data_IF_483764874286
#
_entry.id   IF_483764874286
#
_cell.length_a   1.000
_cell.length_b   1.000
_cell.length_c   1.000
_cell.angle_alpha   90.00
_cell.angle_beta   90.00
_cell.angle_gamma   90.00
#
_symmetry.space_group_name_H-M   'P 1'
#
loop_
_entity.id
_entity.type
_entity.pdbx_description
1 polymer ?
#
# COMPACT_ATOMS: atom_id res chain seq x y z
N UNK A 1 -26.54 15.89 26.87
CA UNK A 1 -26.68 16.51 25.53
C UNK A 1 -25.90 16.11 24.38
N UNK A 2 -26.70 16.06 23.24
CA UNK A 2 -26.18 15.00 22.34
C UNK A 2 -25.40 16.53 21.62
N UNK A 3 -23.58 16.58 21.56
CA UNK A 3 -23.18 17.40 20.87
C UNK A 3 -23.20 17.38 18.89
N UNK A 4 -24.31 18.29 18.74
CA UNK A 4 -24.21 18.31 17.21
C UNK A 4 -23.07 17.68 16.17
N UNK A 5 -23.19 17.37 15.20
CA UNK A 5 -22.95 16.35 14.53
C UNK A 5 -21.27 17.84 13.52
N UNK A 6 -20.05 17.82 14.43
CA UNK A 6 -19.67 18.70 13.64
C UNK A 6 -19.42 18.95 12.28
N UNK A 7 -19.25 20.16 11.60
CA UNK A 7 -19.69 20.61 10.03
C UNK A 7 -18.60 19.80 9.61
N UNK A 8 -18.14 20.05 7.84
CA UNK A 8 -17.09 19.62 7.53
C UNK A 8 -16.60 20.74 7.47
N UNK A 9 -16.69 21.79 7.71
CA UNK A 9 -15.76 22.79 7.78
C UNK A 9 -14.84 23.22 9.16
N UNK A 10 -15.42 22.56 10.48
CA UNK A 10 -15.03 22.28 11.89
C UNK A 10 -13.84 21.16 11.31
N UNK A 11 -14.34 20.34 11.21
CA UNK A 11 -13.32 18.71 10.77
C UNK A 11 -12.29 18.68 10.06
N UNK A 12 -12.41 20.26 9.20
CA UNK A 12 -10.95 20.73 8.18
C UNK A 12 -10.67 21.46 9.05
N UNK A 13 -10.86 22.66 9.51
CA UNK A 13 -10.16 23.38 11.07
C UNK A 13 -9.43 23.22 11.55
N UNK A 14 -9.95 21.56 12.65
CA UNK A 14 -9.39 21.02 13.42
C UNK A 14 -8.30 20.23 12.63
N UNK A 15 -8.29 19.70 11.37
CA UNK A 15 -7.15 19.08 10.96
C UNK A 15 -5.89 20.31 10.63
N UNK A 16 -6.40 21.46 10.66
CA UNK A 16 -5.28 21.82 10.17
C UNK A 16 -4.73 23.01 12.21
N UNK A 17 -5.62 22.70 13.15
CA UNK A 17 -5.52 23.06 14.16
C UNK A 17 -4.35 22.18 14.73
N UNK A 18 -3.69 21.73 13.83
CA UNK A 18 -2.54 20.75 14.84
C UNK A 18 -1.38 20.85 15.13
N UNK A 19 -0.66 20.94 16.15
CA UNK A 19 0.42 21.28 16.03
C UNK A 19 1.58 21.45 14.91
N UNK A 20 2.54 22.22 14.85
CA UNK A 20 3.11 22.54 13.37
C UNK A 20 3.53 21.32 12.71
N UNK A 21 4.21 20.64 13.86
CA UNK A 21 5.17 19.58 13.34
C UNK A 21 4.67 18.61 12.97
N UNK A 22 3.32 18.24 13.50
CA UNK A 22 2.47 17.31 13.00
C UNK A 22 1.83 17.28 11.86
N UNK A 23 1.72 18.86 11.06
CA UNK A 23 0.99 19.51 10.19
C UNK A 23 2.00 19.13 8.96
N UNK A 24 3.22 18.98 9.42
CA UNK A 24 4.47 19.41 8.41
C UNK A 24 4.35 17.91 7.97
N UNK A 25 4.54 17.27 8.61
CA UNK A 25 4.99 16.00 9.05
C UNK A 25 4.18 14.77 8.21
N UNK A 26 2.83 15.58 8.42
CA UNK A 26 1.49 15.07 7.51
C UNK A 26 1.66 15.77 5.65
N UNK A 27 2.41 17.02 5.55
CA UNK A 27 2.60 17.18 4.31
C UNK A 27 3.76 16.50 3.58
N UNK A 28 4.76 16.45 4.22
CA UNK A 28 5.78 15.42 3.68
C UNK A 28 5.32 14.16 3.72
N UNK A 29 4.68 13.37 4.42
CA UNK A 29 3.73 12.09 3.99
C UNK A 29 2.55 12.20 3.10
N UNK A 30 2.21 12.96 2.90
CA UNK A 30 1.21 13.40 1.42
C UNK A 30 2.13 13.32 0.37
N UNK A 31 2.90 14.41 0.39
CA UNK A 31 3.81 14.46 -0.96
C UNK A 31 4.61 13.20 -1.40
N UNK A 32 5.53 12.44 -0.69
CA UNK A 32 5.76 11.20 -0.32
C UNK A 32 5.11 10.00 -0.97
N UNK A 33 3.99 9.78 -0.27
CA UNK A 33 2.86 8.66 -0.59
C UNK A 33 2.45 9.34 -2.09
N UNK A 34 2.45 10.61 -2.63
CA UNK A 34 1.62 10.94 -3.70
C UNK A 34 2.69 10.23 -4.95
N UNK A 35 3.95 10.85 -4.77
CA UNK A 35 5.17 9.78 -5.71
C UNK A 35 4.83 8.56 -5.82
N UNK A 36 5.29 7.99 -4.77
CA UNK A 36 5.15 6.28 -4.33
C UNK A 36 3.96 6.38 -4.93
N UNK A 37 2.80 6.41 -4.71
CA UNK A 37 1.22 5.58 -5.58
C UNK A 37 1.11 6.09 -6.52
N UNK A 38 1.55 7.27 -7.21
CA UNK A 38 1.73 7.51 -8.69
C UNK A 38 2.52 6.16 -9.75
N UNK A 39 4.03 5.94 -8.99
CA UNK A 39 4.74 5.38 -9.35
C UNK A 39 4.46 3.45 -9.41
N UNK A 40 4.59 3.34 -8.14
CA UNK A 40 4.35 1.69 -7.74
C UNK A 40 3.66 0.66 -7.82
N UNK A 41 1.82 1.22 -8.43
CA UNK A 41 1.05 0.68 -8.79
C UNK A 41 1.18 0.46 -10.55
N UNK A 42 1.46 1.44 -11.22
CA UNK A 42 2.20 1.11 -12.86
C UNK A 42 3.33 0.47 -13.09
N UNK A 43 4.05 0.05 -11.94
CA UNK A 43 5.76 -0.44 -12.24
C UNK A 43 5.97 -1.97 -12.49
N UNK A 44 4.43 -2.96 -12.33
CA UNK A 44 4.70 -4.34 -13.58
C UNK A 44 4.33 -3.71 -14.43
N UNK A 45 3.42 -2.64 -15.04
CA UNK A 45 2.75 -2.54 -16.67
C UNK A 45 4.46 -1.98 -16.73
N UNK A 46 5.47 -1.31 -16.47
CA UNK A 46 6.43 -0.55 -16.76
C UNK A 46 7.85 -1.47 -16.86
N UNK A 47 8.06 -2.18 -15.92
CA UNK A 47 8.51 -3.91 -15.94
C UNK A 47 8.09 -4.45 -17.47
N UNK A 48 6.89 -4.37 -17.65
CA UNK A 48 6.97 -5.60 -18.86
C UNK A 48 7.07 -4.78 -20.40
N UNK A 49 7.09 -3.63 -20.15
CA UNK A 49 7.07 -2.47 -21.49
C UNK A 49 8.67 -2.27 -21.79
N UNK A 50 9.20 -2.83 -20.77
CA UNK A 50 10.81 -2.72 -20.65
C UNK A 50 11.20 -4.13 -21.07
N UNK A 51 9.80 -5.39 -21.68
CA UNK A 51 10.84 -6.48 -21.51
C UNK A 51 11.10 -7.37 -20.54
N UNK A 52 10.40 -7.14 -19.22
CA UNK A 52 10.54 -8.17 -18.12
C UNK A 52 9.43 -9.25 -18.23
N UNK A 53 9.88 -10.45 -17.95
CA UNK A 53 8.46 -11.90 -17.69
C UNK A 53 7.85 -11.36 -16.43
N UNK A 54 6.67 -12.20 -16.50
CA UNK A 54 5.95 -11.85 -15.16
C UNK A 54 6.36 -12.36 -14.03
N UNK A 55 7.42 -13.56 -14.52
CA UNK A 55 8.05 -13.69 -13.48
C UNK A 55 9.08 -13.24 -13.01
N UNK A 56 10.06 -12.06 -13.41
CA UNK A 56 10.74 -11.04 -12.65
C UNK A 56 9.46 -9.71 -12.27
N UNK A 57 8.60 -9.72 -12.86
CA UNK A 57 7.26 -8.74 -12.00
C UNK A 57 7.35 -9.76 -10.71
N UNK A 58 6.87 -10.93 -10.62
CA UNK A 58 6.62 -11.47 -9.44
C UNK A 58 7.98 -11.52 -8.41
N UNK A 59 8.84 -11.72 -8.72
CA UNK A 59 10.80 -11.09 -8.17
C UNK A 59 10.30 -10.23 -7.65
N UNK A 60 10.26 -9.12 -8.33
CA UNK A 60 10.23 -7.56 -8.27
C UNK A 60 9.26 -7.57 -6.60
N UNK A 61 7.77 -8.06 -7.02
CA UNK A 61 7.24 -7.90 -5.55
C UNK A 61 7.84 -8.68 -4.48
N UNK A 62 8.08 -9.24 -4.89
CA UNK A 62 8.96 -10.44 -3.39
C UNK A 62 10.19 -9.63 -2.39
N UNK A 63 11.47 -8.86 -3.93
CA UNK A 63 11.85 -8.23 -3.19
C UNK A 63 11.15 -6.85 -2.23
N UNK A 64 10.24 -6.52 -2.68
CA UNK A 64 9.44 -5.09 -1.81
C UNK A 64 9.06 -5.53 -0.83
N UNK A 65 8.49 -6.92 -0.65
CA UNK A 65 8.20 -7.04 0.64
C UNK A 65 9.47 -7.79 1.52
N UNK A 66 10.44 -8.25 0.97
CA UNK A 66 11.62 -8.51 1.90
C UNK A 66 12.62 -7.15 2.33
N UNK A 67 12.15 -5.90 1.43
CA UNK A 67 12.85 -4.51 1.62
C UNK A 67 11.65 -3.88 3.17
N UNK A 68 10.14 -4.47 2.72
CA UNK A 68 9.59 -3.88 3.84
C UNK A 68 9.61 -4.68 4.87
N UNK A 69 9.71 -5.71 5.20
CA UNK A 69 10.22 -6.80 6.11
C UNK A 69 11.35 -6.53 7.16
N UNK A 70 12.09 -5.86 6.40
CA UNK A 70 13.63 -5.90 7.29
C UNK A 70 13.90 -3.89 7.24
N UNK A 71 13.59 -2.92 6.70
CA UNK A 71 14.14 -1.95 6.91
C UNK A 71 13.22 -0.70 7.66
N UNK A 72 11.98 -1.39 8.09
CA UNK A 72 11.77 -0.86 9.71
C UNK A 72 12.75 -0.77 10.96
N UNK A 73 13.53 -1.69 11.10
CA UNK A 73 14.40 -2.27 11.93
C UNK A 73 15.92 -1.65 12.01
N UNK A 74 16.51 -0.71 10.93
CA UNK A 74 18.07 -0.15 10.66
C UNK A 74 17.19 1.33 11.02
N UNK A 75 16.10 1.72 9.74
CA UNK A 75 15.41 2.87 9.99
C UNK A 75 15.23 3.28 11.53
N UNK A 76 14.73 2.99 12.11
CA UNK A 76 14.42 3.01 13.46
C UNK A 76 15.54 3.61 14.82
N UNK A 77 17.11 2.26 14.57
CA UNK A 77 18.27 2.44 15.10
C UNK A 77 19.04 3.99 14.27
N UNK A 78 18.91 4.04 13.34
CA UNK A 78 19.43 5.43 12.40
C UNK A 78 18.80 6.07 13.01
N UNK A 79 17.33 6.82 13.42
CA UNK A 79 16.54 7.97 13.54
C UNK A 79 16.76 7.87 14.54
N UNK A 80 17.13 7.23 15.25
CA UNK A 80 17.40 7.10 17.39
C UNK A 80 18.77 7.91 17.39
N UNK A 81 19.33 7.43 16.67
CA UNK A 81 20.85 7.97 16.89
C UNK A 81 21.27 9.21 16.55
N UNK A 82 20.75 9.66 14.94
CA UNK A 82 20.78 11.27 14.24
C UNK A 82 19.58 12.12 14.38
N UNK A 83 18.63 11.67 15.33
CA UNK A 83 17.68 12.51 15.08
C UNK A 83 16.46 11.76 13.87
N UNK A 84 15.21 12.42 14.26
CA UNK A 84 14.39 11.86 13.47
C UNK A 84 13.95 13.09 11.98
N UNK A 85 14.53 14.32 12.22
CA UNK A 85 14.64 15.31 11.17
C UNK A 85 15.68 14.29 10.09
N UNK A 86 17.18 14.71 10.35
CA UNK A 86 18.18 14.16 9.62
C UNK A 86 17.78 12.89 9.37
N UNK A 87 17.48 11.44 10.00
CA UNK A 87 16.56 10.46 8.95
C UNK A 87 16.07 10.61 7.80
N UNK A 88 14.91 10.82 8.34
CA UNK A 88 13.69 11.38 7.38
C UNK A 88 14.52 12.33 6.42
N UNK A 89 15.33 13.05 6.23
CA UNK A 89 15.78 14.24 5.52
C UNK A 89 17.01 13.00 4.19
N UNK A 90 17.42 12.29 4.90
CA UNK A 90 18.29 11.34 4.55
C UNK A 90 17.77 10.24 3.59
N UNK A 91 16.68 9.75 4.48
CA UNK A 91 15.30 8.36 3.93
C UNK A 91 15.10 9.13 2.29
N UNK A 92 14.31 10.58 2.71
CA UNK A 92 13.48 11.31 1.12
C UNK A 92 14.64 11.49 0.00
N UNK A 93 16.09 11.71 0.48
CA UNK A 93 17.33 11.95 -0.73
C UNK A 93 17.27 10.45 -1.35
N UNK A 94 17.43 9.48 -0.32
CA UNK A 94 17.24 7.78 -1.05
C UNK A 94 16.48 7.74 -1.69
N UNK A 95 15.03 7.86 -1.47
CA UNK A 95 13.90 7.61 -2.11
C UNK A 95 13.47 8.42 -3.59
N UNK A 96 14.51 9.60 -3.26
CA UNK A 96 14.45 10.49 -4.37
C UNK A 96 15.10 10.20 -5.74
N UNK A 97 16.04 8.92 -5.56
CA UNK A 97 17.21 8.84 -5.95
C UNK A 97 16.67 7.77 -6.78
N UNK A 98 16.04 6.82 -5.74
CA UNK A 98 15.32 5.31 -6.21
C UNK A 98 14.58 5.75 -7.43
N UNK A 99 14.20 7.19 -7.23
CA UNK A 99 12.87 7.18 -8.26
C UNK A 99 13.35 7.70 -9.61
N UNK A 100 15.07 8.28 -9.60
CA UNK A 100 15.97 8.61 -10.62
C UNK A 100 16.06 7.73 -11.20
N UNK A 101 16.94 6.73 -10.26
CA UNK A 101 17.07 5.18 -10.84
C UNK A 101 16.44 4.59 -11.82
N UNK A 102 14.86 4.56 -11.56
CA UNK A 102 13.76 4.38 -12.14
C UNK A 102 13.69 4.93 -13.78
N UNK A 103 13.43 6.16 -13.37
CA UNK A 103 13.51 7.27 -14.30
C UNK A 103 14.03 7.32 -15.46
N UNK A 104 15.82 6.84 -15.16
CA UNK A 104 16.61 6.89 -16.34
C UNK A 104 17.21 5.06 -16.73
N UNK A 105 16.28 4.11 -16.12
CA UNK A 105 16.95 2.92 -16.37
C UNK A 105 16.29 2.86 -18.00
N UNK A 106 15.32 3.10 -18.32
CA UNK A 106 15.14 2.97 -20.19
C UNK A 106 16.57 3.32 -21.16
N UNK A 107 17.06 4.37 -20.42
CA UNK A 107 18.69 4.70 -21.56
C UNK A 107 19.34 3.15 -21.37
N UNK A 108 19.88 2.57 -20.32
CA UNK A 108 20.16 1.51 -20.50
C UNK A 108 20.44 0.02 -20.99
N UNK A 109 19.02 0.14 -21.88
CA UNK A 109 18.34 -1.23 -22.56
C UNK A 109 18.76 -2.47 -21.84
N UNK A 110 19.52 -3.12 -21.73
CA UNK A 110 19.46 -4.80 -21.22
C UNK A 110 19.44 -4.24 -19.45
N UNK A 111 20.05 -3.44 -19.21
CA UNK A 111 20.26 -3.37 -17.78
C UNK A 111 19.03 -2.56 -17.31
N UNK A 112 17.92 -2.19 -17.93
CA UNK A 112 16.96 -1.22 -17.61
C UNK A 112 16.28 -2.00 -16.47
N UNK A 113 15.66 -3.60 -16.65
CA UNK A 113 15.08 -4.31 -15.60
C UNK A 113 16.13 -4.99 -14.45
N UNK A 114 17.27 -4.93 -14.20
CA UNK A 114 17.92 -5.05 -13.37
C UNK A 114 18.15 -3.46 -12.33
N UNK A 115 18.53 -2.50 -13.12
CA UNK A 115 18.20 -1.12 -12.54
C UNK A 115 16.54 -1.11 -11.73
N UNK A 116 15.86 -1.79 -12.30
CA UNK A 116 14.19 -1.50 -11.43
C UNK A 116 14.42 -2.13 -10.36
N UNK A 117 15.63 -3.21 -9.90
CA UNK A 117 15.62 -4.02 -8.56
C UNK A 117 16.68 -2.79 -7.28
N UNK A 118 17.54 -2.12 -8.42
CA UNK A 118 18.58 -1.49 -7.79
C UNK A 118 17.77 -0.32 -7.29
N UNK A 119 16.83 0.79 -7.73
CA UNK A 119 15.58 1.73 -7.53
C UNK A 119 14.89 1.29 -6.36
N UNK A 120 14.48 0.33 -6.39
CA UNK A 120 13.51 -0.50 -5.47
C UNK A 120 14.55 -0.52 -4.26
N UNK A 121 15.90 -0.69 -3.98
CA UNK A 121 16.25 -0.76 -2.70
C UNK A 121 16.26 1.17 -2.17
N UNK A 122 16.14 1.88 -3.02
CA UNK A 122 16.45 3.47 -2.65
C UNK A 122 14.87 3.91 -2.37
N UNK A 123 14.47 3.14 -3.52
CA UNK A 123 12.87 4.19 -3.10
C UNK A 123 11.59 4.19 -2.33
N UNK A 124 12.12 2.59 -1.98
CA UNK A 124 11.63 2.12 -0.30
C UNK A 124 11.90 3.00 0.91
N UNK A 125 13.29 3.81 0.94
CA UNK A 125 13.80 4.14 1.96
C UNK A 125 12.87 4.85 2.94
N UNK A 126 12.01 6.14 2.26
CA UNK A 126 11.19 6.66 3.40
C UNK A 126 10.19 6.23 3.51
N UNK A 127 9.68 5.53 2.75
CA UNK A 127 8.10 4.37 3.20
C UNK A 127 8.39 3.65 4.36
N UNK A 128 9.61 2.82 4.73
CA UNK A 128 10.11 1.65 4.87
C UNK A 128 10.95 2.16 6.16
N UNK A 129 11.69 3.03 5.97
CA UNK A 129 13.03 3.17 7.34
C UNK A 129 12.31 4.02 7.87
N UNK A 130 11.70 5.55 7.23
CA UNK A 130 10.90 6.63 8.09
C UNK A 130 9.78 6.20 8.84
N UNK A 131 9.27 4.93 8.68
CA UNK A 131 8.31 4.41 9.21
C UNK A 131 8.12 4.65 11.32
N UNK A 132 9.22 4.31 11.76
CA UNK A 132 9.45 4.29 12.96
C UNK A 132 10.02 6.01 13.92
N UNK A 133 10.81 7.10 12.73
CA UNK A 133 10.71 8.30 12.47
C UNK A 133 9.45 9.24 12.67
N UNK A 134 8.51 9.00 11.80
CA UNK A 134 7.04 10.07 11.66
C UNK A 134 5.88 8.88 13.08
N UNK A 135 6.48 7.89 13.53
CA UNK A 135 5.80 7.80 14.84
C UNK A 135 6.59 8.51 16.05
N UNK A 136 7.65 8.68 15.99
CA UNK A 136 8.59 8.86 17.33
C UNK A 136 8.30 10.93 16.89
N UNK A 137 8.02 11.33 15.79
CA UNK A 137 7.21 12.65 15.62
C UNK A 137 6.55 13.02 16.19
N UNK A 138 5.15 12.23 16.20
CA UNK A 138 3.81 12.48 16.46
C UNK A 138 3.77 12.26 17.97
N UNK A 139 4.41 11.09 18.22
CA UNK A 139 4.20 10.99 19.69
C UNK A 139 5.03 11.93 20.53
N UNK A 140 5.88 12.61 19.80
CA UNK A 140 6.66 13.73 20.72
C UNK A 140 6.03 15.19 20.46
N UNK A 141 5.06 15.34 19.34
CA UNK A 141 4.88 16.74 19.12
C UNK A 141 3.53 17.02 19.79
N UNK A 142 2.79 15.48 20.33
CA UNK A 142 1.28 15.75 20.41
C UNK A 142 0.81 15.00 22.13
N UNK A 143 0.40 15.72 23.00
CA UNK A 143 0.05 15.52 24.07
C UNK A 143 -0.76 14.14 23.80
N UNK A 144 -0.37 13.43 25.15
CA UNK A 144 -1.08 11.74 25.28
C UNK A 144 -2.29 11.88 25.24
N UNK A 145 -3.24 12.44 25.36
CA UNK A 145 -4.66 12.73 24.73
C UNK A 145 -4.85 12.93 23.47
N UNK A 146 -4.28 13.67 22.95
CA UNK A 146 -4.82 13.92 21.44
C UNK A 146 -3.67 12.80 20.53
N UNK A 147 -3.08 12.07 21.08
CA UNK A 147 -2.53 11.20 20.08
C UNK A 147 -2.95 10.42 18.98
N UNK A 148 -4.04 10.10 19.60
CA UNK A 148 -5.04 9.42 18.46
C UNK A 148 -5.17 10.38 17.56
N UNK A 149 -5.57 11.76 17.81
CA UNK A 149 -6.20 12.95 16.74
C UNK A 149 -4.65 13.44 15.61
N UNK A 150 -3.60 12.87 16.43
CA UNK A 150 -2.10 13.52 15.46
C UNK A 150 -1.79 12.31 14.47
N UNK A 151 -2.04 10.78 14.69
CA UNK A 151 -2.15 9.84 14.11
C UNK A 151 -2.98 9.49 13.11
N UNK A 152 -4.51 10.57 13.18
CA UNK A 152 -5.42 10.11 12.46
C UNK A 152 -5.69 11.02 11.16
N UNK A 153 -4.53 12.43 11.40
CA UNK A 153 -4.30 13.46 10.91
C UNK A 153 -3.35 13.02 9.74
N UNK A 154 -1.85 12.81 10.13
CA UNK A 154 -0.73 11.94 8.96
C UNK A 154 -1.71 11.16 8.26
N UNK A 155 -2.30 9.90 8.85
CA UNK A 155 -2.62 8.73 8.25
C UNK A 155 -4.08 9.18 7.05
N UNK A 156 -4.49 10.19 7.32
CA UNK A 156 -6.09 11.06 6.65
C UNK A 156 -4.91 11.75 5.41
N UNK A 157 -3.61 12.21 5.62
CA UNK A 157 -2.92 12.82 4.22
C UNK A 157 -2.57 11.91 3.58
N UNK A 158 -1.80 10.95 4.27
CA UNK A 158 -1.24 9.67 3.36
C UNK A 158 -2.39 8.92 2.54
N UNK A 159 -3.36 8.69 2.86
CA UNK A 159 -4.26 7.92 2.46
C UNK A 159 -5.22 9.15 1.27
N UNK A 160 -5.34 10.23 1.03
CA UNK A 160 -5.74 11.35 0.28
C UNK A 160 -4.54 11.12 -0.71
N UNK A 161 -3.33 10.64 -0.44
CA UNK A 161 -2.57 10.58 -1.65
C UNK A 161 -2.58 9.49 -2.59
N UNK A 162 -2.85 8.22 -1.81
CA UNK A 162 -4.13 6.94 -2.39
C UNK A 162 -4.74 7.57 -3.52
N UNK A 163 -5.32 8.06 -3.20
CA UNK A 163 -6.27 8.44 -3.96
C UNK A 163 -5.98 9.32 -5.19
N UNK A 164 -5.19 10.44 -4.66
CA UNK A 164 -4.60 11.57 -5.82
C UNK A 164 -3.67 11.18 -6.74
N UNK A 165 -2.71 9.92 -6.12
CA UNK A 165 -1.88 9.90 -6.75
C UNK A 165 -2.26 8.94 -7.99
N UNK A 166 -2.88 7.86 -8.16
CA UNK A 166 -3.54 7.11 -9.50
C UNK A 166 -4.02 8.09 -10.23
N UNK A 167 -4.66 9.29 -10.31
CA UNK A 167 -5.43 10.09 -11.05
C UNK A 167 -4.11 10.84 -11.63
N UNK A 168 -3.55 11.19 -10.65
CA UNK A 168 -2.14 12.18 -11.59
C UNK A 168 -1.42 11.22 -12.40
N UNK A 169 -1.32 9.74 -11.95
CA UNK A 169 -0.79 8.98 -13.06
C UNK A 169 -1.87 8.72 -14.08
N UNK A 170 -2.74 8.89 -14.40
CA UNK A 170 -3.75 8.74 -15.30
C UNK A 170 -4.03 9.85 -16.00
N UNK A 171 -3.49 10.89 -15.55
CA UNK A 171 -3.40 12.36 -16.56
C UNK A 171 -2.63 12.41 -17.19
N UNK A 172 -1.33 11.83 -17.02
CA UNK A 172 0.03 11.58 -17.59
C UNK A 172 -0.48 10.71 -18.80
N UNK A 173 -0.63 9.40 -18.45
CA UNK A 173 -1.25 8.64 -19.34
C UNK A 173 -1.70 9.09 -20.36
N UNK A 174 -3.21 9.52 -19.96
CA UNK A 174 -4.21 10.12 -20.40
C UNK A 174 -3.77 11.34 -21.75
N UNK A 175 -2.40 11.72 -21.43
CA UNK A 175 -1.76 12.63 -22.46
C UNK A 175 -0.74 12.58 -23.11
N UNK A 176 -0.04 11.07 -23.20
CA UNK A 176 0.48 10.39 -24.16
C UNK A 176 -0.43 9.28 -24.78
N UNK A 177 -1.44 8.69 -24.78
CA UNK A 177 -2.73 8.06 -24.97
C UNK A 177 -2.75 8.93 -26.76
N UNK A 178 -2.63 8.11 -27.67
CA UNK A 178 -3.02 8.36 -28.95
C UNK A 178 -4.78 7.97 -29.17
N UNK A 179 -5.85 8.54 -29.58
CA UNK A 179 -7.00 8.68 -29.88
C UNK A 179 -7.84 7.50 -29.80
N UNK A 180 -6.90 6.46 -29.70
CA UNK A 180 -7.58 4.77 -29.79
C UNK A 180 -8.09 4.43 -28.50
N UNK A 181 -9.31 4.57 -27.83
CA UNK A 181 -9.45 3.57 -26.56
C UNK A 181 -8.55 2.04 -26.28
N UNK A 182 -7.90 1.55 -27.89
CA UNK A 182 -6.99 0.51 -27.09
C UNK A 182 -6.04 1.08 -26.30
N UNK A 183 -5.19 -0.88 -25.96
CA UNK A 183 -4.14 -0.14 -25.07
C UNK A 183 -2.77 0.57 -25.65
N UNK A 184 -2.10 1.22 -24.97
CA UNK A 184 -0.54 2.07 -25.36
C UNK A 184 0.33 1.19 -26.00
N UNK A 185 1.50 1.06 -26.64
CA UNK A 185 2.21 0.82 -26.81
C UNK A 185 3.41 0.76 -26.10
N UNK A 186 4.07 -0.32 -25.69
CA UNK A 186 5.26 -0.17 -24.54
C UNK A 186 6.20 0.92 -24.95
N UNK A 187 6.83 1.26 -26.15
CA UNK A 187 7.03 2.86 -25.92
C UNK A 187 6.78 3.74 -25.42
N UNK A 188 4.95 3.94 -25.68
CA UNK A 188 4.35 5.03 -25.29
C UNK A 188 3.82 4.78 -23.35
N UNK A 189 4.15 3.97 -22.98
CA UNK A 189 3.79 2.88 -21.43
C UNK A 189 5.15 3.25 -20.81
N UNK A 190 6.56 3.39 -22.04
CA UNK A 190 7.49 3.88 -21.04
C UNK A 190 8.05 5.31 -21.12
N UNK A 191 7.83 6.11 -22.23
CA UNK A 191 7.69 7.39 -21.93
C UNK A 191 6.58 8.13 -21.32
N UNK A 192 5.58 7.30 -21.26
CA UNK A 192 4.38 8.65 -20.15
C UNK A 192 4.90 8.23 -18.56
N UNK A 193 5.59 6.37 -18.41
CA UNK A 193 5.93 6.41 -17.50
C UNK A 193 7.06 7.19 -16.81
N UNK A 194 7.80 7.76 -17.25
CA UNK A 194 9.58 8.29 -17.55
C UNK A 194 8.68 9.78 -16.78
N UNK A 195 7.50 10.56 -17.25
CA UNK A 195 6.75 11.53 -16.31
C UNK A 195 6.20 11.56 -15.45
N UNK A 196 5.63 10.63 -15.07
CA UNK A 196 5.70 9.73 -13.83
C UNK A 196 6.51 9.66 -12.90
N UNK A 197 7.73 9.36 -13.11
CA UNK A 197 8.73 8.85 -11.93
C UNK A 197 9.39 10.62 -12.00
N UNK A 198 9.18 11.59 -13.09
CA UNK A 198 9.78 13.15 -12.78
C UNK A 198 9.01 13.45 -12.11
N UNK A 199 7.65 13.52 -11.60
CA UNK A 199 7.09 13.70 -11.04
C UNK A 199 7.11 13.26 -9.46
N UNK A 200 7.09 12.20 -9.27
CA UNK A 200 7.37 11.32 -8.65
C UNK A 200 8.74 11.88 -7.47
N UNK A 201 9.68 12.22 -8.57
CA UNK A 201 11.39 12.43 -7.90
C UNK A 201 10.82 14.16 -7.31
N UNK A 202 10.00 14.92 -8.17
CA UNK A 202 9.58 16.16 -7.69
C UNK A 202 9.38 16.43 -6.46
N UNK A 203 8.03 15.32 -5.90
CA UNK A 203 7.55 15.18 -5.05
C UNK A 203 8.18 14.54 -3.97
N UNK A 204 8.85 13.98 -4.10
CA UNK A 204 10.32 13.39 -2.92
C UNK A 204 10.99 14.43 -2.59
N UNK A 205 11.55 15.13 -3.47
CA UNK A 205 12.41 16.25 -3.31
C UNK A 205 11.56 17.48 -2.47
N UNK A 206 10.37 17.76 -3.36
CA UNK A 206 9.97 18.61 -2.22
C UNK A 206 9.57 18.49 -0.49
N UNK A 207 8.88 17.02 -0.86
CA UNK A 207 8.61 17.06 0.91
C UNK A 207 9.70 16.42 1.58
N UNK A 208 10.89 16.02 1.29
CA UNK A 208 12.33 15.94 2.01
C UNK A 208 12.60 17.08 2.71
N UNK A 209 12.88 18.56 1.20
CA UNK A 209 13.39 19.92 1.53
C UNK A 209 11.99 20.29 2.52
N UNK A 210 11.06 20.77 2.43
CA UNK A 210 9.76 20.98 3.10
C UNK A 210 9.88 20.08 4.56
N UNK A 211 9.97 19.15 5.18
CA UNK A 211 10.10 18.53 6.13
C UNK A 211 11.47 19.61 6.88
N UNK A 212 12.58 18.88 6.15
CA UNK A 212 14.50 19.59 6.61
C UNK A 212 13.98 20.51 7.37
N UNK A 213 13.36 21.91 6.52
CA UNK A 213 13.20 23.36 6.52
C UNK A 213 12.43 23.55 7.91
N UNK A 214 11.21 22.75 7.69
CA UNK A 214 10.00 23.34 8.32
C UNK A 214 9.80 22.05 10.03
N UNK A 215 10.09 21.18 9.92
CA UNK A 215 10.53 20.74 11.11
C UNK A 215 11.33 21.25 12.20
N UNK A 216 10.57 21.36 13.31
CA UNK A 216 11.75 21.71 14.61
C UNK A 216 11.81 20.54 15.59
N UNK A 217 13.14 20.09 15.69
CA UNK A 217 14.15 18.92 16.18
C UNK A 217 14.12 19.37 17.67
N UNK A 218 13.98 20.33 18.25
CA UNK A 218 14.18 20.85 19.38
C UNK A 218 13.86 19.59 20.29
N UNK A 219 13.03 19.01 20.32
CA UNK A 219 12.01 17.87 21.54
C UNK A 219 12.75 16.44 20.96
N UNK A 220 13.78 16.31 19.94
CA UNK A 220 14.01 14.88 18.96
C UNK A 220 15.22 14.28 20.32
N UNK A 221 14.62 13.15 20.71
CA UNK A 221 15.40 12.49 21.81
C UNK A 221 16.24 11.54 21.52
N UNK A 222 17.41 11.66 21.47
CA UNK A 222 18.91 10.81 20.97
C UNK A 222 19.32 9.60 21.95
N UNK A 223 20.12 8.95 21.40
CA UNK A 223 20.41 7.88 22.59
C UNK A 223 20.01 6.61 22.48
N UNK A 224 19.04 6.57 22.28
CA UNK A 224 18.12 4.73 22.60
C UNK A 224 18.49 3.90 22.39
N UNK A 225 18.80 2.93 22.98
CA UNK A 225 19.47 1.47 22.48
C UNK A 225 18.75 0.49 21.63
N UNK A 226 19.08 0.15 20.64
CA UNK A 226 17.58 -0.80 19.88
C UNK A 226 18.39 -2.41 20.53
N UNK A 227 17.15 -2.73 21.62
CA UNK A 227 17.33 -4.07 22.15
C UNK A 227 17.51 -5.12 21.60
N UNK A 228 17.81 -5.16 19.86
CA UNK A 228 18.44 -6.18 19.22
C UNK A 228 17.18 -7.70 19.04
N UNK A 229 17.72 -8.45 18.28
CA UNK A 229 17.22 -8.95 17.38
C UNK A 229 16.35 -10.29 18.85
N UNK A 230 17.25 -10.87 19.55
CA UNK A 230 16.97 -11.57 21.06
C UNK A 230 15.36 -10.97 21.46
N UNK A 231 14.78 -9.42 21.44
CA UNK A 231 14.01 -9.05 22.23
C UNK A 231 12.70 -9.93 21.18
N UNK A 232 13.36 -9.42 19.98
CA UNK A 232 12.14 -9.74 18.43
C UNK A 232 11.57 -11.59 18.92
N UNK A 233 12.39 -12.31 19.34
CA UNK A 233 12.06 -13.63 19.20
C UNK A 233 11.53 -14.08 20.40
N UNK A 234 11.57 -13.31 21.72
CA UNK A 234 10.70 -13.60 22.90
C UNK A 234 9.43 -12.93 22.68
N UNK A 235 9.35 -11.86 21.99
CA UNK A 235 8.42 -11.37 21.80
C UNK A 235 7.14 -12.38 21.03
N UNK A 236 7.94 -12.87 19.97
CA UNK A 236 7.46 -14.06 19.26
C UNK A 236 6.76 -15.17 19.88
N UNK A 237 7.80 -15.55 21.25
CA UNK A 237 7.26 -16.98 21.70
C UNK A 237 5.98 -16.70 22.64
N UNK A 238 5.92 -14.79 23.52
CA UNK A 238 5.12 -14.53 24.07
C UNK A 238 3.41 -13.85 23.31
N UNK A 239 3.44 -14.38 22.05
CA UNK A 239 1.98 -13.69 21.21
C UNK A 239 0.99 -14.73 21.85
N UNK A 240 -0.03 -13.64 22.23
CA UNK A 240 -1.51 -14.18 22.46
C UNK A 240 -1.92 -15.73 21.79
N UNK A 241 -2.06 -16.57 22.74
CA UNK A 241 -2.61 -17.29 21.68
C UNK A 241 -3.86 -17.47 20.79
N UNK A 242 -4.63 -16.56 21.76
CA UNK A 242 -5.74 -16.11 20.96
C UNK A 242 -5.69 -15.43 19.98
N UNK A 243 -4.55 -14.54 19.43
CA UNK A 243 -4.05 -13.85 18.17
C UNK A 243 -3.82 -15.07 17.15
N UNK A 244 -3.30 -16.38 16.97
CA UNK A 244 -3.41 -17.44 16.20
C UNK A 244 -4.24 -17.60 14.90
N UNK A 245 -5.77 -17.61 15.17
CA UNK A 245 -6.02 -17.64 14.35
C UNK A 245 -6.30 -16.32 13.57
N UNK A 246 -6.36 -15.48 13.89
CA UNK A 246 -6.11 -14.18 13.22
C UNK A 246 -4.88 -13.82 12.64
N UNK A 247 -4.09 -13.87 12.99
CA UNK A 247 -2.44 -14.30 12.17
C UNK A 247 -2.96 -15.75 10.98
N UNK A 248 -2.95 -16.40 11.75
CA UNK A 248 -3.19 -17.63 10.20
C UNK A 248 -4.26 -17.24 9.06
N UNK A 249 -5.38 -16.56 9.81
CA UNK A 249 -6.19 -16.28 8.69
C UNK A 249 -5.47 -14.92 7.75
N UNK A 250 -5.31 -13.93 8.34
CA UNK A 250 -4.86 -12.96 7.91
C UNK A 250 -3.72 -12.79 6.60
N UNK A 251 -2.71 -13.73 7.18
CA UNK A 251 -1.32 -14.31 6.86
C UNK A 251 -1.76 -14.93 5.70
N UNK A 252 -2.85 -16.12 5.26
CA UNK A 252 -3.24 -16.72 4.15
C UNK A 252 -3.96 -15.51 3.12
N UNK A 253 -4.93 -14.31 3.74
CA UNK A 253 -5.41 -13.99 2.84
C UNK A 253 -4.63 -12.64 2.27
N UNK A 254 -3.50 -12.30 3.24
CA UNK A 254 -2.01 -11.41 2.30
C UNK A 254 -1.50 -12.00 1.55
N UNK A 255 -0.92 -13.19 2.01
CA UNK A 255 -0.32 -14.41 0.81
C UNK A 255 -0.85 -14.31 -0.39
N UNK A 256 -2.11 -14.79 -0.48
CA UNK A 256 -3.19 -14.64 -1.98
C UNK A 256 -3.23 -13.51 -2.06
N UNK A 257 -3.11 -12.26 -1.51
CA UNK A 257 -3.08 -11.00 -1.98
C UNK A 257 -1.91 -10.80 -2.35
N UNK A 258 -0.58 -11.21 -2.41
CA UNK A 258 0.47 -10.53 -2.39
C UNK A 258 0.87 -11.41 -4.02
N UNK A 259 0.62 -12.95 -4.11
CA UNK A 259 0.28 -13.69 -5.38
C UNK A 259 -0.31 -12.50 -6.61
N UNK A 260 -1.00 -11.76 -6.71
CA UNK A 260 -1.67 -11.15 -7.51
C UNK A 260 -1.39 -9.64 -7.64
N UNK A 261 -1.13 -8.90 -6.56
CA UNK A 261 -1.69 -7.56 -6.70
C UNK A 261 -0.52 -6.57 -7.53
N UNK A 262 0.39 -7.15 -7.92
CA UNK A 262 1.69 -6.47 -8.61
C UNK A 262 1.46 -6.71 -10.43
N UNK A 263 0.34 -7.71 -10.42
CA UNK A 263 -0.32 -8.24 -11.39
C UNK A 263 -1.46 -7.72 -11.91
N UNK A 264 -2.46 -6.83 -11.11
CA UNK A 264 -3.94 -5.57 -11.45
C UNK A 264 -3.62 -5.26 -12.27
N UNK A 265 -2.77 -4.18 -12.54
CA UNK A 265 -2.27 -2.96 -13.47
C UNK A 265 -2.35 -4.33 -15.06
N UNK A 266 -1.53 -4.90 -15.44
CA UNK A 266 -1.12 -5.99 -16.22
C UNK A 266 -2.68 -6.91 -16.73
N UNK A 267 -3.63 -7.39 -15.72
CA UNK A 267 -4.66 -7.80 -15.85
C UNK A 267 -6.30 -6.73 -16.91
N UNK A 268 -5.95 -5.41 -16.02
CA UNK A 268 -6.83 -4.28 -16.78
C UNK A 268 -6.13 -3.77 -18.42
N UNK A 269 -4.81 -3.53 -18.09
CA UNK A 269 -4.29 -3.19 -19.53
C UNK A 269 -4.02 -3.71 -20.43
N UNK A 270 -3.71 -5.46 -20.01
CA UNK A 270 -3.29 -5.92 -21.03
C UNK A 270 -3.65 -7.22 -21.39
N UNK A 271 -4.68 -7.97 -20.34
CA UNK A 271 -5.07 -9.23 -20.04
C UNK A 271 -7.01 -8.62 -20.64
N UNK A 272 -7.42 -8.10 -20.31
CA UNK A 272 -8.84 -7.51 -20.43
C UNK A 272 -8.61 -6.46 -21.47
N UNK A 273 -7.86 -5.56 -21.39
CA UNK A 273 -7.42 -4.21 -22.53
C UNK A 273 -8.87 -3.29 -22.69
N UNK A 274 -9.13 -2.94 -21.29
CA UNK A 274 -9.89 -1.98 -21.28
C UNK A 274 -9.75 -0.38 -20.59
N UNK A 275 -10.05 0.12 -21.73
CA UNK A 275 -10.03 1.62 -21.25
C UNK A 275 -11.47 2.03 -21.23
N UNK A 276 -11.94 2.99 -20.96
CA UNK A 276 -12.80 4.01 -20.56
C UNK A 276 -13.64 4.98 -22.13
N UNK A 277 -14.27 4.85 -22.85
CA UNK A 277 -15.17 6.04 -23.65
C UNK A 277 -16.35 5.85 -23.34
N UNK A 278 -16.63 7.35 -22.86
CA UNK A 278 -18.35 7.97 -22.16
C UNK A 278 -18.32 9.80 -22.42
N UNK A 279 -19.19 9.91 -23.28
CA UNK A 279 -19.49 11.00 -23.44
C UNK A 279 -20.49 12.31 -22.06
N UNK A 280 -19.95 12.78 -21.97
CA UNK A 280 -20.57 13.55 -20.66
C UNK A 280 -21.38 15.35 -21.03
N UNK A 281 -21.93 15.55 -20.85
CA UNK A 281 -23.02 16.62 -21.72
C UNK A 281 -22.35 17.64 -21.73
N UNK A 282 -21.47 17.85 -20.84
CA UNK A 282 -20.67 19.50 -20.19
C UNK A 282 -19.00 19.21 -20.18
N UNK A 283 -18.61 18.34 -20.87
CA UNK A 283 -16.93 18.03 -20.61
C UNK A 283 -16.95 17.44 -21.98
N UNK A 284 -17.91 16.68 -22.80
CA UNK A 284 -17.70 16.35 -24.17
C UNK A 284 -17.05 15.08 -23.82
N UNK A 285 -16.48 14.23 -24.95
CA UNK A 285 -16.18 12.87 -24.85
C UNK A 285 -14.74 12.63 -24.10
N UNK A 286 -15.04 11.83 -23.25
CA UNK A 286 -13.70 11.14 -22.59
C UNK A 286 -13.13 10.17 -23.20
N UNK A 287 -12.12 9.65 -23.58
CA UNK A 287 -11.44 8.55 -24.11
C UNK A 287 -10.00 8.45 -23.19
N UNK A 288 -10.21 7.13 -22.63
CA UNK A 288 -9.16 7.37 -21.67
C UNK A 288 -8.46 5.34 -22.17
N UNK A 289 -7.45 5.89 -22.57
CA UNK A 289 -6.54 4.09 -22.52
C UNK A 289 -6.62 3.46 -21.56
N UNK A 290 -6.27 2.09 -21.47
CA UNK A 290 -6.59 1.36 -20.13
C UNK A 290 -5.72 1.52 -18.97
N UNK A 291 -4.24 2.17 -19.84
CA UNK A 291 -3.52 2.04 -18.71
C UNK A 291 -3.89 4.23 -18.02
N UNK A 292 -4.48 4.86 -18.75
CA UNK A 292 -5.42 5.81 -17.86
C UNK A 292 -6.24 5.20 -17.23
N UNK A 293 -7.45 4.66 -17.37
CA UNK A 293 -8.29 3.87 -16.76
C UNK A 293 -8.11 3.47 -15.47
N UNK A 294 -7.09 2.41 -15.76
CA UNK A 294 -6.83 1.94 -14.47
C UNK A 294 -6.39 2.57 -13.06
N UNK A 295 -5.87 4.28 -13.14
CA UNK A 295 -5.77 5.07 -12.62
C UNK A 295 -6.95 5.83 -11.71
N UNK A 296 -7.94 5.58 -12.81
CA UNK A 296 -9.45 6.03 -12.31
C UNK A 296 -9.86 4.91 -11.21
N UNK A 297 -9.55 3.57 -11.65
CA UNK A 297 -10.06 2.27 -11.08
C UNK A 297 -9.76 2.28 -9.53
N UNK A 298 -8.16 2.67 -9.53
CA UNK A 298 -7.68 2.92 -8.63
C UNK A 298 -8.11 4.11 -7.16
N UNK A 299 -8.63 5.02 -7.89
CA UNK A 299 -9.28 6.36 -7.37
C UNK A 299 -10.76 5.46 -6.73
N UNK A 300 -11.07 5.27 -7.49
CA UNK A 300 -12.67 4.40 -7.13
C UNK A 300 -12.56 3.81 -6.21
N UNK A 301 -11.49 3.08 -5.74
CA UNK A 301 -11.64 1.93 -5.19
C UNK A 301 -11.53 3.08 -3.52
N UNK A 302 -10.03 3.48 -3.65
CA UNK A 302 -9.79 4.02 -2.57
C UNK A 302 -10.90 5.59 -2.35
N UNK A 303 -11.64 6.08 -3.04
CA UNK A 303 -12.76 6.66 -2.70
C UNK A 303 -13.72 5.90 -1.64
N UNK A 304 -14.09 4.63 -2.61
CA UNK A 304 -15.22 3.55 -1.54
C UNK A 304 -14.54 3.18 -0.05
N UNK A 305 -13.16 3.35 -0.02
CA UNK A 305 -12.52 2.80 1.07
C UNK A 305 -12.79 3.73 2.13
N UNK A 306 -12.28 4.99 1.74
CA UNK A 306 -12.51 6.51 2.75
C UNK A 306 -13.81 6.68 3.18
N UNK A 307 -14.78 6.66 1.89
CA UNK A 307 -16.17 6.94 2.90
C UNK A 307 -17.06 5.84 3.26
N UNK A 308 -16.65 4.26 3.44
CA UNK A 308 -16.96 3.47 4.06
C UNK A 308 -16.24 3.01 5.17
N UNK A 309 -15.04 3.69 5.43
CA UNK A 309 -14.50 3.44 7.00
C UNK A 309 -14.87 3.77 8.23
N UNK A 310 -15.75 5.05 7.82
CA UNK A 310 -16.29 5.88 9.56
C UNK A 310 -17.90 4.84 9.52
N UNK A 311 -18.77 4.84 8.80
CA UNK A 311 -19.68 3.76 9.24
C UNK A 311 -19.14 2.34 9.11
N UNK A 312 -18.80 1.86 9.02
CA UNK A 312 -17.93 0.50 8.79
C UNK A 312 -17.47 0.39 10.61
N UNK A 313 -16.27 1.23 10.91
CA UNK A 313 -16.13 1.62 12.47
C UNK A 313 -17.22 1.66 13.58
N UNK A 314 -18.87 1.95 12.93
CA UNK A 314 -19.59 2.62 13.82
C UNK A 314 -20.50 1.45 14.11
N UNK A 315 -20.55 0.33 12.37
CA UNK A 315 -20.91 -0.58 12.21
C UNK A 315 -20.55 -1.90 13.93
N UNK A 316 -19.06 -1.75 13.62
CA UNK A 316 -18.45 -2.37 14.54
C UNK A 316 -19.02 -2.61 16.19
N UNK A 317 -19.07 -1.55 16.94
CA UNK A 317 -20.17 -1.28 17.57
C UNK A 317 -21.19 -2.42 18.22
N UNK A 318 -22.01 -2.67 16.54
CA UNK A 318 -23.22 -3.28 16.66
C UNK A 318 -23.11 -4.89 16.62
N UNK A 319 -22.45 -5.07 15.74
CA UNK A 319 -21.92 -6.55 15.07
C UNK A 319 -20.59 -6.89 15.75
N UNK A 320 -19.68 -6.25 16.58
CA UNK A 320 -18.43 -7.29 16.75
C UNK A 320 -17.30 -6.76 16.02
N UNK A 321 -16.33 -6.75 16.09
CA UNK A 321 -15.20 -6.55 15.14
C UNK A 321 -15.23 -7.80 14.29
N UNK A 322 -14.97 -9.19 14.66
CA UNK A 322 -14.67 -10.38 13.90
C UNK A 322 -15.36 -10.55 12.86
N UNK A 323 -16.69 -10.11 12.55
CA UNK A 323 -17.52 -10.14 11.63
C UNK A 323 -16.91 -9.04 10.32
N UNK A 324 -16.60 -7.75 11.09
CA UNK A 324 -16.09 -6.86 9.91
C UNK A 324 -15.00 -6.88 9.47
N UNK A 325 -13.78 -7.56 9.78
CA UNK A 325 -12.80 -8.14 9.55
C UNK A 325 -12.68 -9.22 8.59
N UNK A 326 -13.50 -10.38 8.66
CA UNK A 326 -14.28 -11.07 7.86
C UNK A 326 -14.49 -10.85 6.93
N UNK A 327 -15.31 -9.88 6.63
CA UNK A 327 -15.83 -8.82 5.43
C UNK A 327 -14.99 -8.28 4.41
N UNK A 328 -13.85 -8.22 5.68
CA UNK A 328 -12.58 -7.51 5.09
C UNK A 328 -11.95 -8.49 4.17
N UNK A 329 -11.89 -9.61 5.01
CA UNK A 329 -10.68 -10.82 4.47
C UNK A 329 -11.82 -11.39 3.33
N UNK A 330 -12.92 -11.46 3.15
CA UNK A 330 -13.82 -11.86 2.23
C UNK A 330 -13.80 -11.77 1.05
N UNK A 331 -13.75 -10.00 0.73
CA UNK A 331 -13.26 -9.23 -0.41
C UNK A 331 -12.02 -9.33 -0.82
N UNK A 332 -11.39 -9.39 -0.32
CA UNK A 332 -9.75 -9.74 0.29
C UNK A 332 -9.53 -10.97 -1.23
N UNK A 333 -10.08 -12.10 -0.68
CA UNK A 333 -10.08 -13.23 -1.26
C UNK A 333 -11.32 -13.76 -2.53
N UNK A 334 -12.29 -12.57 -2.43
CA UNK A 334 -13.26 -13.35 -3.45
C UNK A 334 -12.53 -12.38 -4.91
N UNK A 335 -12.24 -11.40 -4.99
CA UNK A 335 -12.27 -10.15 -5.57
C UNK A 335 -10.91 -10.40 -6.86
N UNK A 336 -9.92 -11.45 -6.39
CA UNK A 336 -8.93 -12.06 -7.51
C UNK A 336 -9.92 -12.51 -8.86
N UNK A 337 -10.53 -13.60 -8.34
CA UNK A 337 -11.64 -14.30 -8.99
C UNK A 337 -12.39 -13.56 -10.16
N UNK A 338 -13.29 -12.65 -9.47
CA UNK A 338 -14.01 -11.45 -9.97
C UNK A 338 -13.40 -10.52 -10.81
N UNK A 339 -12.43 -10.07 -10.86
CA UNK A 339 -11.79 -9.72 -11.97
C UNK A 339 -11.54 -10.13 -12.98
N UNK A 340 -10.38 -11.38 -12.66
CA UNK A 340 -10.03 -12.20 -14.04
C UNK A 340 -11.03 -13.08 -14.77
N UNK A 341 -11.73 -13.17 -13.86
CA UNK A 341 -13.71 -13.47 -14.78
C UNK A 341 -14.64 -12.47 -15.47
N UNK A 342 -13.96 -11.37 -15.17
CA UNK A 342 -14.75 -10.10 -15.75
C UNK A 342 -14.81 -10.17 -17.20
N UNK A 343 -16.40 -9.62 -17.78
CA UNK A 343 -16.22 -8.91 -18.90
C UNK A 343 -15.17 -8.09 -19.19
N UNK A 344 -14.76 -7.52 -20.44
CA UNK A 344 -14.17 -6.23 -21.21
C UNK A 344 -15.17 -5.22 -21.36
N UNK A 345 -15.87 -4.76 -19.88
CA UNK A 345 -16.52 -4.29 -19.62
C UNK A 345 -15.95 -2.76 -18.10
N UNK A 346 -16.29 -1.39 -19.25
CA UNK A 346 -15.38 -0.38 -18.33
C UNK A 346 -16.34 0.21 -16.73
N UNK A 347 -18.06 0.13 -16.93
CA UNK A 347 -18.72 0.10 -15.95
C UNK A 347 -18.33 -1.05 -14.78
N UNK A 348 -18.50 -2.33 -15.20
CA UNK A 348 -18.07 -3.69 -14.45
C UNK A 348 -16.97 -3.63 -13.89
N UNK A 349 -15.41 -3.10 -15.15
CA UNK A 349 -14.29 -2.67 -13.29
C UNK A 349 -14.51 -2.13 -12.76
N UNK A 350 -15.32 -0.63 -13.02
CA UNK A 350 -15.52 0.12 -12.16
C UNK A 350 -16.19 -0.41 -10.70
N UNK A 351 -17.20 -0.95 -11.11
CA UNK A 351 -18.26 -1.58 -10.19
C UNK A 351 -17.34 -2.72 -9.14
N UNK A 352 -16.24 -3.37 -9.87
CA UNK A 352 -15.61 -3.80 -9.39
C UNK A 352 -14.33 -3.98 -8.15
N UNK A 353 -14.09 -2.72 -8.51
CA UNK A 353 -12.91 -1.87 -8.01
C UNK A 353 -13.06 -0.96 -7.21
N UNK A 354 -14.87 -0.82 -7.12
CA UNK A 354 -15.30 -0.17 -6.25
C UNK A 354 -15.87 -0.90 -4.87
N UNK A 355 -16.41 -2.43 -5.48
CA UNK A 355 -16.39 -3.25 -4.16
C UNK A 355 -14.67 -3.63 -3.68
N UNK A 356 -13.80 -3.86 -4.23
CA UNK A 356 -12.15 -3.92 -3.64
C UNK A 356 -11.67 -3.13 -2.55
N UNK A 357 -12.84 -1.45 -2.79
CA UNK A 357 -12.71 -0.34 -1.92
C UNK A 357 -13.07 -1.36 -0.40
N UNK A 358 -13.74 -2.18 -0.22
CA UNK A 358 -14.08 -2.45 0.71
C UNK A 358 -13.27 -3.27 1.88
N UNK A 359 -12.24 -3.99 1.16
CA UNK A 359 -11.73 -4.35 1.94
C UNK A 359 -10.57 -3.76 2.97
N UNK A 360 -10.33 -2.40 2.67
CA UNK A 360 -9.70 -1.22 3.51
C UNK A 360 -11.16 -1.02 4.71
N UNK A 361 -11.80 -0.99 4.34
CA UNK A 361 -13.26 -0.58 5.48
C UNK A 361 -13.21 -1.21 7.00
N UNK A 362 -12.29 -2.91 7.08
CA UNK A 362 -12.17 -3.44 8.10
C UNK A 362 -11.06 -3.26 8.60
N UNK A 363 -10.17 -2.09 8.13
CA UNK A 363 -8.40 -1.86 8.56
C UNK A 363 -8.69 -1.19 10.15
N UNK A 364 -9.50 -0.40 10.80
CA UNK A 364 -9.84 -0.18 12.25
C UNK A 364 -10.00 -1.30 13.15
N UNK A 365 -10.72 -2.28 13.00
CA UNK A 365 -11.34 -3.38 13.60
C UNK A 365 -10.11 -4.64 13.18
N UNK A 366 -9.34 -4.71 12.23
CA UNK A 366 -8.00 -5.62 12.08
C UNK A 366 -7.32 -5.06 13.55
N UNK A 367 -6.71 -3.54 13.40
CA UNK A 367 -5.71 -3.13 14.12
C UNK A 367 -6.32 -3.34 15.97
N UNK A 368 -7.77 -3.04 16.16
CA UNK A 368 -8.34 -3.27 17.29
C UNK A 368 -8.10 -4.97 17.74
N UNK A 369 -8.22 -5.77 16.48
CA UNK A 369 -8.47 -7.22 17.41
C UNK A 369 -6.91 -7.80 17.87
N UNK A 370 -5.68 -7.12 16.93
CA UNK A 370 -5.07 -6.88 17.11
C UNK A 370 -3.81 -6.74 18.36
N UNK A 371 -4.32 -5.80 18.65
CA UNK A 371 -4.35 -4.87 20.23
C UNK A 371 -4.84 -5.28 21.50
N UNK A 372 -6.25 -5.85 21.53
CA UNK A 372 -6.78 -6.32 22.48
C UNK A 372 -6.94 -7.17 23.62
N UNK A 373 -5.98 -8.43 22.76
CA UNK A 373 -5.64 -9.00 23.58
C UNK A 373 -4.41 -8.92 23.91
N UNK A 374 -3.64 -7.85 23.79
CA UNK A 374 -2.44 -7.91 24.41
C UNK A 374 -2.33 -6.86 26.30
N UNK A 375 -1.58 -7.16 27.34
CA UNK A 375 -1.69 -6.53 27.88
C UNK A 375 -1.43 -5.22 28.20
N UNK A 376 -1.35 -4.23 29.31
CA UNK A 376 -1.61 -2.95 29.06
C UNK A 376 0.19 -2.57 28.90
N UNK A 377 0.20 -1.97 27.80
CA UNK A 377 1.68 -1.48 27.86
C UNK A 377 2.49 -2.21 26.67
N UNK A 378 1.92 -3.41 26.04
CA UNK A 378 2.40 -4.45 25.23
C UNK A 378 1.84 -4.58 23.90
N UNK A 379 0.87 -3.37 23.57
CA UNK A 379 0.12 -3.36 22.40
C UNK A 379 1.17 -2.92 21.44
N UNK A 380 2.27 -2.19 21.61
CA UNK A 380 3.16 -2.09 20.31
C UNK A 380 3.62 -3.13 20.20
N UNK A 381 4.51 -3.95 21.14
CA UNK A 381 5.27 -5.32 20.74
C UNK A 381 4.77 -6.11 19.99
N UNK A 382 3.16 -6.60 20.31
CA UNK A 382 2.25 -7.82 20.06
C UNK A 382 2.15 -7.24 18.34
N UNK A 383 1.68 -5.97 18.23
CA UNK A 383 1.62 -5.75 17.12
C UNK A 383 2.85 -5.87 16.11
N UNK A 384 3.89 -5.27 16.56
CA UNK A 384 5.38 -5.90 15.83
C UNK A 384 5.30 -7.16 15.48
N UNK A 385 5.16 -8.03 16.29
CA UNK A 385 5.47 -9.84 16.20
C UNK A 385 5.02 -10.03 15.49
N UNK A 386 3.33 -9.40 15.49
CA UNK A 386 2.25 -10.12 14.49
C UNK A 386 2.42 -9.73 13.25
N UNK A 387 2.75 -8.26 12.57
CA UNK A 387 3.25 -8.08 11.13
C UNK A 387 4.57 -8.53 11.31
N UNK A 388 5.82 -8.63 11.75
CA UNK A 388 6.82 -9.32 11.46
C UNK A 388 7.07 -11.45 10.92
N UNK A 389 5.88 -11.55 11.70
CA UNK A 389 5.41 -13.30 11.39
C UNK A 389 5.22 -13.07 10.02
N UNK A 390 3.73 -12.59 9.89
CA UNK A 390 3.10 -12.42 8.73
C UNK A 390 3.81 -11.56 7.28
N UNK A 391 4.49 -10.91 7.38
CA UNK A 391 5.53 -10.00 6.32
C UNK A 391 6.27 -11.04 6.13
N UNK A 392 7.39 -11.90 6.92
CA UNK A 392 8.03 -13.11 6.37
C UNK A 392 7.29 -14.06 5.89
N UNK A 393 5.81 -14.72 6.00
CA UNK A 393 5.58 -15.45 5.66
C UNK A 393 5.21 -15.13 4.32
N UNK A 394 4.58 -13.88 4.38
CA UNK A 394 3.85 -13.25 2.97
C UNK A 394 5.21 -13.19 1.83
N UNK A 395 6.53 -13.16 1.79
CA UNK A 395 7.51 -12.66 1.36
C UNK A 395 7.66 -13.57 -0.18
N UNK A 396 7.36 -14.98 0.16
CA UNK A 396 7.75 -15.79 -1.42
C UNK A 396 6.43 -15.35 -2.76
N UNK A 397 5.12 -14.80 -1.63
CA UNK A 397 3.74 -14.84 -2.69
C UNK A 397 3.84 -13.87 -3.87
N UNK A 398 4.46 -12.80 -4.13
CA UNK A 398 4.70 -12.35 -5.44
C UNK A 398 5.51 -13.35 -6.69
N UNK A 399 6.77 -13.83 -6.15
CA UNK A 399 7.30 -14.77 -7.01
C UNK A 399 6.55 -16.12 -7.39
N UNK A 400 5.68 -16.76 -6.31
CA UNK A 400 4.84 -17.63 -6.64
C UNK A 400 3.81 -17.27 -7.47
N UNK A 401 3.27 -15.99 -7.45
CA UNK A 401 2.26 -15.50 -8.46
C UNK A 401 2.81 -15.24 -9.78
N UNK A 402 3.73 -14.90 -9.88
CA UNK A 402 4.60 -14.50 -11.24
C UNK A 402 4.75 -15.99 -12.02
N UNK A 403 5.14 -17.28 -10.96
CA UNK A 403 5.42 -18.27 -11.53
C UNK A 403 4.08 -18.91 -12.10
N UNK A 404 2.95 -18.75 -11.50
CA UNK A 404 1.47 -19.21 -11.84
C UNK A 404 1.05 -17.97 -13.08
N UNK A 405 0.87 -16.79 -13.12
CA UNK A 405 0.82 -15.78 -14.35
C UNK A 405 1.51 -16.25 -15.17
N UNK A 406 2.95 -16.65 -15.77
CA UNK A 406 3.50 -16.36 -16.70
C UNK A 406 4.16 -17.80 -17.07
N UNK A 407 4.65 -19.10 -16.15
CA UNK A 407 5.21 -20.01 -16.31
C UNK A 407 6.48 -20.15 -16.15
N UNK A 408 6.98 -21.32 -16.23
CA UNK A 408 8.22 -21.49 -15.77
C UNK A 408 9.28 -22.54 -16.87
N UNK A 409 10.12 -21.94 -17.75
CA UNK A 409 10.61 -22.89 -18.27
C UNK A 409 12.07 -23.90 -16.90
N UNK A 410 12.24 -24.62 -16.73
CA UNK A 410 13.13 -25.37 -15.90
C UNK A 410 14.13 -26.35 -17.04
N UNK A 411 15.85 -25.84 -17.11
CA UNK A 411 16.27 -26.60 -18.52
C UNK A 411 16.34 -28.27 -17.59
N UNK A 412 16.30 -28.89 -18.57
CA UNK A 412 16.30 -30.52 -18.26
C UNK A 412 15.22 -31.17 -17.34
N UNK A 413 13.82 -30.16 -17.00
CA UNK A 413 13.07 -30.46 -16.42
C UNK A 413 11.66 -30.68 -16.87
N UNK A 414 11.43 -29.46 -17.86
CA UNK A 414 10.33 -29.29 -18.59
C UNK A 414 9.99 -27.98 -18.53
N UNK A 415 8.49 -27.32 -19.15
CA UNK A 415 7.94 -26.11 -18.98
C UNK A 415 6.71 -26.21 -18.09
N UNK A 416 6.41 -25.39 -16.90
CA UNK A 416 5.44 -25.48 -16.51
C UNK A 416 4.20 -24.05 -17.25
N UNK A 417 3.50 -24.32 -18.12
CA UNK A 417 2.54 -22.87 -18.14
C UNK A 417 1.96 -22.16 -17.16
N UNK A 418 2.16 -21.41 -16.90
CA UNK A 418 0.98 -20.09 -16.55
C UNK A 418 0.34 -19.85 -17.18
N UNK A 419 -1.06 -19.25 -16.49
CA UNK A 419 -1.98 -18.50 -16.95
C UNK A 419 -2.42 -17.41 -16.11
N UNK A 420 -2.99 -16.16 -16.47
CA UNK A 420 -3.22 -15.17 -15.44
C UNK A 420 -4.64 -15.86 -14.42
N UNK A 421 -5.55 -17.08 -15.44
CA UNK A 421 -6.94 -17.24 -14.31
C UNK A 421 -6.19 -18.19 -13.63
N UNK A 422 -5.11 -18.38 -13.94
CA UNK A 422 -3.95 -19.51 -12.49
C UNK A 422 -3.88 -19.23 -11.26
N UNK A 423 -3.15 -17.99 -11.87
CA UNK A 423 -2.28 -17.01 -10.41
C UNK A 423 -3.59 -16.93 -9.65
N UNK A 424 -4.80 -15.54 -10.59
CA UNK A 424 -6.02 -15.46 -9.29
C UNK A 424 -6.70 -16.75 -8.91
N UNK A 425 -6.57 -17.63 -9.41
CA UNK A 425 -7.41 -18.55 -9.33
C UNK A 425 -6.71 -18.94 -7.93
N UNK A 426 -5.79 -19.87 -8.52
CA UNK A 426 -5.07 -19.67 -6.70
C UNK A 426 -4.85 -18.95 -5.71
N UNK A 427 -4.58 -17.65 -6.04
CA UNK A 427 -4.95 -16.77 -4.98
C UNK A 427 -6.54 -17.24 -4.38
N UNK A 428 -7.26 -17.25 -5.31
CA UNK A 428 -8.65 -17.04 -4.45
C UNK A 428 -8.85 -18.09 -3.55
N UNK A 429 -8.46 -19.09 -4.00
CA UNK A 429 -8.23 -20.65 -2.95
C UNK A 429 -8.09 -20.75 -1.70
N UNK A 430 -6.58 -19.60 -1.75
CA UNK A 430 -5.71 -19.77 -0.43
C UNK A 430 -6.34 -18.77 0.29
N UNK A 431 -6.99 -17.48 -0.12
CA UNK A 431 -8.08 -16.75 0.44
C UNK A 431 -9.51 -17.00 1.47
N UNK A 432 -9.63 -17.44 0.18
CA UNK A 432 -10.66 -18.36 0.88
C UNK A 432 -10.61 -19.05 2.35
N UNK A 433 -9.61 -19.99 1.83
CA UNK A 433 -9.13 -21.05 3.30
C UNK A 433 -8.46 -20.04 4.16
N UNK A 434 -7.67 -18.81 3.99
CA UNK A 434 -7.87 -18.06 5.33
C UNK A 434 -8.87 -17.28 5.73
N UNK A 435 -9.44 -16.67 5.06
CA UNK A 435 -11.24 -15.88 5.33
C UNK A 435 -12.11 -17.30 6.31
N UNK A 436 -11.97 -18.36 5.59
CA UNK A 436 -12.99 -19.45 6.55
C UNK A 436 -11.95 -19.90 7.59
N UNK A 437 -10.82 -20.02 7.51
CA UNK A 437 -9.91 -20.88 9.09
C UNK A 437 -10.33 -19.07 10.24
N UNK A 438 -10.10 -17.97 9.49
CA UNK A 438 -10.79 -17.04 10.43
C UNK A 438 -12.17 -17.11 11.00
N UNK A 439 -12.90 -17.52 10.31
CA UNK A 439 -14.18 -17.40 10.22
C UNK A 439 -14.99 -18.73 11.60
N UNK A 440 -13.71 -19.61 11.20
CA UNK A 440 -14.22 -20.80 12.57
C UNK A 440 -13.86 -20.30 13.34
N UNK A 441 -12.38 -20.54 13.35
CA UNK A 441 -11.67 -20.41 14.88
C UNK A 441 -11.14 -18.90 15.46
N UNK A 442 -11.38 -17.65 14.96
CA UNK A 442 -11.11 -16.31 15.06
C UNK A 442 -11.90 -15.95 16.25
N UNK A 443 -11.58 -15.26 17.52
CA UNK A 443 -12.47 -15.19 18.32
C UNK A 443 -12.68 -13.43 18.20
N UNK A 444 -13.78 -13.53 18.88
CA UNK A 444 -14.31 -11.80 19.50
C UNK A 444 -13.80 -11.02 20.20
N UNK A 445 -13.05 -10.34 20.50
CA UNK A 445 -13.04 -9.80 21.74
C UNK A 445 -13.66 -8.65 22.36
N UNK A 446 -14.26 -8.91 23.67
CA UNK A 446 -15.47 -8.42 23.92
C UNK A 446 -14.79 -6.40 24.39
N UNK A 447 -15.16 -6.00 23.51
CA UNK A 447 -14.53 -4.58 23.67
C UNK A 447 -14.83 -3.94 24.95
N UNK A 448 -13.88 -3.41 25.74
CA UNK A 448 -13.87 -3.21 26.96
C UNK A 448 -14.72 -1.93 27.13
N UNK A 449 -16.15 -2.66 27.47
CA UNK A 449 -17.20 -1.46 28.09
C UNK A 449 -16.28 -0.47 29.16
N UNK A 450 -15.42 0.60 28.69
CA UNK A 450 -15.16 1.74 29.42
C UNK A 450 -16.22 2.72 29.25
#
# INVERSE_FOLDING_TARGET
>A
MASEPASLRDRVRELFALERDVLVLSVAMFAFSLGFQMASRYLGEYMVALGASAVVVGLYGTFSNVISAIYPYPGGAISDRIGSRYALTMFGFLSAVGFGVWLLAPAFGALAVPLIFVGLVFAQAWKSFGLGATFAIVKQSVPPARLAEGFASTETFRRTAFLVGPLLAAAVFAAFATTDTGSMADAQVVDAFVYVLALAVVFALLGTLAQHVLYDSGDDDFGKAFEGISQVADDLRNLPPELRPLLIGDTLVRFANGMVYVFFVLVVTRFLGVGLSTTLPVVGTIDLSPQAYFGVLLAIEMAVALLTMIPVAKLTRRVGLKPVVALGFAVYAIFPALLIAAPADAGVLAALFAFSGLRFAGLPAHKALIVGPAEQGAGGRVTGSYYLVRNVVVIPSAALGGVLYGGLALPGVGTFAGSPPLAFGAATVVGLLGTGYFLVFGEEFAAVNG
#
